data_IF_860396808953
#
_entry.id   IF_860396808953
#
_cell.length_a   1.000
_cell.length_b   1.000
_cell.length_c   1.000
_cell.angle_alpha   90.00
_cell.angle_beta   90.00
_cell.angle_gamma   90.00
#
_symmetry.space_group_name_H-M   'P 1'
#
loop_
_entity.id
_entity.type
_entity.pdbx_description
1 polymer ?
#
# COMPACT_ATOMS: atom_id res chain seq x y z
N UNK A 1 23.49 40.37 -34.78
CA UNK A 1 24.06 40.89 -33.44
C UNK A 1 23.10 40.09 -32.46
N UNK A 2 23.44 38.67 -32.24
CA UNK A 2 22.39 37.94 -31.62
C UNK A 2 21.99 38.50 -30.48
N UNK A 3 20.95 38.28 -29.89
CA UNK A 3 19.96 39.15 -29.08
C UNK A 3 20.24 38.28 -27.56
N UNK A 4 20.95 38.90 -26.85
CA UNK A 4 21.11 38.03 -25.41
C UNK A 4 19.91 37.95 -24.78
N UNK A 5 19.79 36.79 -24.20
CA UNK A 5 18.69 36.36 -23.41
C UNK A 5 18.94 36.49 -21.95
N UNK A 6 18.37 37.54 -21.45
CA UNK A 6 18.37 37.92 -20.21
C UNK A 6 17.54 36.73 -19.04
N UNK A 7 18.31 35.77 -18.56
CA UNK A 7 17.87 35.03 -17.42
C UNK A 7 17.01 36.17 -16.09
N UNK A 8 15.63 35.96 -16.03
CA UNK A 8 15.38 37.20 -14.93
C UNK A 8 16.32 37.00 -13.79
N UNK A 9 16.63 37.85 -13.22
CA UNK A 9 17.06 38.10 -12.05
C UNK A 9 15.69 37.91 -10.69
N UNK A 10 16.15 37.15 -10.15
CA UNK A 10 15.02 36.33 -9.17
C UNK A 10 15.57 38.12 -7.86
N UNK A 11 14.55 38.88 -7.87
CA UNK A 11 14.37 40.09 -7.03
C UNK A 11 13.46 39.76 -6.20
N UNK A 12 14.53 38.67 -4.98
CA UNK A 12 13.62 38.47 -3.67
C UNK A 12 13.88 39.88 -3.30
N UNK A 13 14.34 40.54 -3.44
CA UNK A 13 13.81 41.70 -2.20
C UNK A 13 14.33 41.89 -0.72
N UNK A 14 16.00 40.66 -0.81
CA UNK A 14 16.46 40.62 0.43
C UNK A 14 17.67 40.73 0.69
N UNK A 15 18.53 41.20 1.24
CA UNK A 15 19.51 41.74 1.16
C UNK A 15 20.61 40.58 1.76
N UNK A 16 19.94 39.44 2.07
CA UNK A 16 20.99 38.32 2.23
C UNK A 16 21.44 37.53 0.86
N UNK A 17 22.43 36.94 0.82
CA UNK A 17 22.94 36.29 -0.17
C UNK A 17 22.51 35.16 -0.55
N UNK A 18 21.80 34.06 -1.32
CA UNK A 18 20.77 33.34 -1.72
C UNK A 18 21.78 32.26 -2.05
N UNK A 19 21.64 31.45 -1.58
CA UNK A 19 22.50 30.20 -1.29
C UNK A 19 21.87 29.24 -2.43
N UNK A 20 22.24 28.62 -3.56
CA UNK A 20 21.56 27.59 -4.13
C UNK A 20 22.37 26.27 -4.01
N UNK A 21 22.33 25.34 -3.54
CA UNK A 21 22.35 24.25 -3.78
C UNK A 21 21.87 22.85 -4.87
N UNK A 22 22.64 22.24 -5.55
CA UNK A 22 22.13 21.26 -6.28
C UNK A 22 22.36 20.04 -5.99
N UNK A 23 21.60 19.57 -5.13
CA UNK A 23 21.63 17.64 -4.76
C UNK A 23 21.86 16.98 -5.46
N UNK A 24 22.63 15.99 -6.17
CA UNK A 24 22.49 14.82 -6.83
C UNK A 24 22.41 13.59 -5.74
N UNK A 25 21.96 12.83 -5.98
CA UNK A 25 21.32 11.36 -5.98
C UNK A 25 21.87 11.18 -6.33
N UNK A 26 22.80 9.64 -5.99
CA UNK A 26 23.35 8.22 -6.72
C UNK A 26 22.40 7.77 -7.78
N UNK A 27 22.64 7.69 -8.79
CA UNK A 27 21.84 7.37 -10.23
C UNK A 27 21.34 6.17 -9.76
N UNK A 28 22.34 5.42 -8.96
CA UNK A 28 22.02 3.45 -8.34
C UNK A 28 21.10 3.53 -7.17
N UNK A 29 20.74 4.86 -6.23
CA UNK A 29 19.66 5.37 -5.43
C UNK A 29 18.57 5.59 -6.18
N UNK A 30 18.65 6.74 -7.20
CA UNK A 30 17.35 6.94 -7.64
C UNK A 30 16.55 5.73 -8.73
N UNK A 31 17.35 4.70 -9.36
CA UNK A 31 17.04 3.72 -9.97
C UNK A 31 16.05 2.59 -8.96
N UNK A 32 16.81 2.22 -7.86
CA UNK A 32 16.08 1.98 -7.32
C UNK A 32 15.26 2.22 -6.00
N UNK A 33 14.63 3.56 -6.01
CA UNK A 33 13.62 3.85 -5.49
C UNK A 33 12.40 4.88 -6.64
N UNK A 34 12.76 4.47 -7.50
CA UNK A 34 11.84 4.65 -8.93
C UNK A 34 11.56 3.49 -8.79
N UNK A 35 11.98 2.46 -9.05
CA UNK A 35 11.46 1.28 -9.48
C UNK A 35 10.28 0.86 -8.14
N UNK A 36 9.30 1.19 -7.97
CA UNK A 36 7.95 0.49 -7.20
C UNK A 36 8.28 -0.60 -8.13
N UNK A 37 8.40 -1.91 -6.57
CA UNK A 37 8.67 -3.61 -6.82
C UNK A 37 7.24 -3.53 -7.73
N UNK A 38 7.73 -4.24 -9.07
CA UNK A 38 6.78 -4.59 -9.97
C UNK A 38 6.18 -5.53 -9.38
N UNK A 39 4.73 -5.11 -9.16
CA UNK A 39 3.37 -6.03 -8.72
C UNK A 39 3.67 -6.73 -7.04
N UNK A 40 3.05 -5.80 -5.98
CA UNK A 40 2.16 -6.27 -5.12
C UNK A 40 0.91 -6.45 -5.74
N UNK A 41 0.85 -7.86 -6.25
CA UNK A 41 -0.67 -8.24 -7.07
C UNK A 41 -1.96 -7.69 -5.93
N UNK A 42 -2.49 -6.62 -6.29
CA UNK A 42 -3.60 -6.55 -5.73
C UNK A 42 -4.40 -7.51 -5.53
N UNK A 43 -4.62 -7.56 -4.09
CA UNK A 43 -5.38 -8.31 -3.72
C UNK A 43 -6.99 -8.35 -4.47
N UNK A 44 -7.30 -8.73 -5.07
CA UNK A 44 -8.52 -9.01 -5.87
C UNK A 44 -9.77 -9.74 -4.75
N UNK A 45 -10.66 -8.85 -3.80
CA UNK A 45 -11.43 -9.26 -3.25
C UNK A 45 -12.94 -9.60 -3.72
N UNK A 46 -13.59 -10.51 -3.26
CA UNK A 46 -15.17 -10.02 -3.84
C UNK A 46 -15.58 -9.31 -3.07
N UNK A 47 -16.48 -8.19 -2.87
CA UNK A 47 -16.96 -7.19 -2.27
C UNK A 47 -18.16 -7.37 -1.61
N UNK A 48 -19.16 -8.21 -2.38
CA UNK A 48 -20.18 -8.70 -1.67
C UNK A 48 -19.70 -9.75 -0.30
N UNK A 49 -18.65 -10.47 -0.75
CA UNK A 49 -17.93 -11.59 0.39
C UNK A 49 -17.51 -10.49 1.78
N UNK A 50 -16.49 -9.36 0.99
CA UNK A 50 -16.03 -8.58 1.72
C UNK A 50 -16.82 -8.14 2.97
N UNK A 51 -18.19 -7.46 2.15
CA UNK A 51 -19.08 -6.80 2.89
C UNK A 51 -19.93 -7.87 4.10
N UNK A 52 -20.37 -9.23 3.73
CA UNK A 52 -20.82 -10.13 4.35
C UNK A 52 -19.96 -9.98 5.46
N UNK A 53 -18.64 -10.40 5.34
CA UNK A 53 -17.80 -11.00 6.40
C UNK A 53 -17.59 -10.13 7.53
N UNK A 54 -17.55 -8.77 7.07
CA UNK A 54 -17.18 -7.06 7.80
C UNK A 54 -18.75 -7.13 8.77
N UNK A 55 -19.96 -8.07 8.36
CA UNK A 55 -21.07 -7.24 8.76
C UNK A 55 -20.98 -8.44 9.68
N UNK A 56 -20.96 -9.44 9.50
CA UNK A 56 -21.33 -10.44 10.69
C UNK A 56 -20.14 -11.10 11.77
N UNK A 57 -18.92 -10.21 11.41
CA UNK A 57 -17.33 -10.19 13.05
C UNK A 57 -17.98 -9.76 13.40
N UNK A 58 -17.57 -10.06 15.03
CA UNK A 58 -17.93 -9.61 16.42
C UNK A 58 -16.83 -8.65 16.75
N UNK A 59 -17.00 -7.30 16.64
CA UNK A 59 -15.69 -6.47 16.67
C UNK A 59 -16.03 -5.98 17.84
N UNK A 60 -15.37 -6.32 18.84
CA UNK A 60 -14.95 -6.55 20.05
C UNK A 60 -14.12 -5.31 20.09
N UNK A 61 -14.38 -4.27 21.48
CA UNK A 61 -13.64 -3.50 21.81
C UNK A 61 -12.84 -3.64 23.29
N UNK A 62 -11.66 -3.32 23.17
CA UNK A 62 -10.61 -3.53 23.94
C UNK A 62 -10.53 -2.44 24.73
N UNK A 63 -10.43 -2.06 26.39
CA UNK A 63 -9.95 -0.93 26.58
C UNK A 63 -8.29 -0.75 26.78
N UNK A 64 -7.40 -1.88 26.61
CA UNK A 64 -6.00 -1.28 26.64
C UNK A 64 -6.01 -1.09 24.31
N UNK A 65 -5.46 0.05 24.29
CA UNK A 65 -5.20 0.44 22.64
C UNK A 65 -4.77 -0.53 21.87
N UNK A 66 -3.69 -0.94 22.87
CA UNK A 66 -2.03 -1.99 21.98
C UNK A 66 -3.38 -3.03 21.94
N UNK A 67 -4.21 -3.84 22.50
CA UNK A 67 -4.78 -4.68 22.29
C UNK A 67 -6.54 -4.63 21.42
N UNK A 68 -7.18 -3.42 21.37
CA UNK A 68 -7.63 -3.27 20.65
C UNK A 68 -7.35 -3.34 19.09
N UNK A 69 -6.33 -2.37 18.81
CA UNK A 69 -5.77 -2.56 17.35
C UNK A 69 -5.37 -3.96 17.04
N UNK A 70 -4.87 -4.96 17.73
CA UNK A 70 -5.02 -6.53 17.64
C UNK A 70 -6.20 -6.96 17.10
N UNK A 71 -7.21 -6.70 17.95
CA UNK A 71 -8.68 -7.32 18.06
C UNK A 71 -8.88 -7.03 16.64
N UNK A 72 -8.71 -5.60 16.02
CA UNK A 72 -8.80 -4.85 14.92
C UNK A 72 -8.32 -5.59 13.82
N UNK A 73 -6.83 -5.59 13.91
CA UNK A 73 -6.46 -5.95 12.73
C UNK A 73 -6.65 -7.93 12.57
N UNK A 74 -7.02 -8.69 13.21
CA UNK A 74 -7.41 -10.37 13.49
C UNK A 74 -8.37 -9.88 12.48
N UNK A 75 -9.40 -8.97 13.29
CA UNK A 75 -10.88 -8.88 12.56
C UNK A 75 -10.52 -8.81 11.23
N UNK A 76 -9.93 -7.81 10.39
CA UNK A 76 -10.03 -7.52 8.68
C UNK A 76 -9.30 -8.22 8.34
N UNK A 77 -8.17 -9.17 9.08
CA UNK A 77 -7.21 -10.49 8.24
C UNK A 77 -8.38 -11.46 8.02
N UNK A 78 -9.17 -12.01 9.09
CA UNK A 78 -10.15 -12.86 9.25
C UNK A 78 -10.83 -12.41 7.48
N UNK A 79 -11.47 -10.99 7.54
CA UNK A 79 -12.83 -10.51 6.93
C UNK A 79 -11.55 -10.67 5.34
N UNK A 80 -10.87 -10.51 5.42
CA UNK A 80 -10.08 -10.25 3.74
C UNK A 80 -9.08 -12.10 3.67
N UNK A 81 -9.50 -12.84 4.29
CA UNK A 81 -9.22 -14.13 4.10
C UNK A 81 -10.62 -14.70 3.22
N UNK A 82 -11.57 -14.42 4.12
CA UNK A 82 -12.91 -14.53 3.46
C UNK A 82 -13.01 -14.45 2.20
N UNK A 83 -13.48 -13.11 1.86
CA UNK A 83 -13.34 -12.35 0.90
C UNK A 83 -12.27 -12.71 -0.24
N UNK A 84 -11.34 -12.90 -0.06
CA UNK A 84 -10.47 -13.33 -1.08
C UNK A 84 -10.93 -14.47 -2.16
N UNK A 85 -11.06 -14.16 -3.28
CA UNK A 85 -11.37 -14.83 -4.53
C UNK A 85 -10.16 -15.61 -4.79
N UNK A 86 -9.99 -16.79 -4.25
CA UNK A 86 -9.07 -17.75 -4.21
C UNK A 86 -8.63 -17.99 -5.54
N UNK A 87 -7.33 -18.06 -5.73
CA UNK A 87 -7.10 -19.20 -6.81
C UNK A 87 -6.83 -20.12 -6.16
N UNK A 88 -8.09 -20.85 -5.79
CA UNK A 88 -8.30 -22.45 -5.45
C UNK A 88 -9.25 -22.86 -5.74
N UNK A 89 -9.10 -23.21 -7.41
CA UNK A 89 -9.20 -24.15 -7.69
C UNK A 89 -7.98 -25.34 -7.02
N UNK A 90 -8.64 -26.63 -6.60
CA UNK A 90 -8.00 -27.51 -6.29
C UNK A 90 -7.74 -28.00 -4.29
N UNK A 91 -8.69 -27.20 -3.70
CA UNK A 91 -8.53 -28.04 -1.89
C UNK A 91 -9.99 -28.60 -2.19
N UNK A 92 -10.52 -28.78 -3.00
CA UNK A 92 -12.18 -30.16 -2.64
C UNK A 92 -12.13 -30.95 -3.92
N UNK A 93 -10.99 -31.56 -3.67
CA UNK A 93 -11.33 -32.79 -4.43
C UNK A 93 -10.19 -33.85 -3.23
N UNK A 94 -10.88 -34.80 -2.96
CA UNK A 94 -10.47 -36.09 -2.62
C UNK A 94 -10.01 -35.72 -0.77
N UNK A 95 -11.68 -36.12 -0.36
CA UNK A 95 -12.64 -36.94 0.97
C UNK A 95 -13.75 -37.47 0.47
N UNK A 96 -13.87 -37.89 -0.41
CA UNK A 96 -15.26 -38.80 -0.50
C UNK A 96 -14.79 -40.22 -1.16
N UNK A 97 -14.96 -41.08 -0.55
CA UNK A 97 -15.12 -42.86 -0.94
C UNK A 97 -14.21 -43.52 0.11
N UNK A 98 -14.38 -44.63 0.83
CA UNK A 98 -14.45 -45.90 0.90
C UNK A 98 -13.60 -46.24 2.31
N UNK A 99 -14.39 -46.67 3.35
CA UNK A 99 -14.19 -48.65 3.59
C UNK A 99 -15.42 -48.64 4.46
N UNK A 100 -15.93 -50.20 4.15
CA UNK A 100 -17.05 -50.66 4.42
C UNK A 100 -17.11 -51.24 6.12
#
# INVERSE_FOLDING_TARGET
>A
MPSRHLVPSCCSGSDHRLLRAKIRFDHRLEKNTCHRPKGRKQAVFDEELLNGALSIYDWRVAEDLTKDYELLLKGLRACAVAASLSLSSNAASLRNQGAA
#
